data_IF_129770016653
#
_entry.id   IF_129770016653
#
_cell.length_a   1.000
_cell.length_b   1.000
_cell.length_c   1.000
_cell.angle_alpha   90.00
_cell.angle_beta   90.00
_cell.angle_gamma   90.00
#
_symmetry.space_group_name_H-M   'P 1'
#
loop_
_entity.id
_entity.type
_entity.pdbx_description
1 polymer ?
#
# COMPACT_ATOMS: atom_id res chain seq x y z
N UNK A 1 11.11 14.55 12.93
CA UNK A 1 11.17 14.75 13.81
C UNK A 1 10.48 14.37 14.86
N UNK A 2 9.14 14.66 15.16
CA UNK A 2 8.36 14.62 16.04
C UNK A 2 7.83 13.31 15.77
N UNK A 3 7.58 12.54 14.40
CA UNK A 3 7.44 11.01 14.51
C UNK A 3 8.84 10.07 15.35
N UNK A 4 9.67 10.71 14.91
CA UNK A 4 10.74 9.48 15.49
C UNK A 4 10.59 9.72 17.22
N UNK A 5 10.49 11.02 17.77
CA UNK A 5 10.26 11.50 18.63
C UNK A 5 9.39 10.16 19.88
N UNK A 6 8.10 10.54 19.26
CA UNK A 6 7.26 9.94 19.52
C UNK A 6 7.34 8.26 19.59
N UNK A 7 8.02 7.83 19.04
CA UNK A 7 7.84 6.82 18.38
C UNK A 7 9.12 6.19 19.35
N UNK A 8 10.12 6.87 19.63
CA UNK A 8 11.86 6.51 20.58
C UNK A 8 10.98 6.46 22.33
N UNK A 9 10.41 7.07 22.36
CA UNK A 9 9.98 7.64 23.49
C UNK A 9 8.76 7.05 24.11
N UNK A 10 7.80 6.37 23.63
CA UNK A 10 6.22 6.18 23.74
C UNK A 10 6.49 4.50 23.42
N UNK A 11 5.39 3.62 23.82
CA UNK A 11 5.54 2.56 23.48
C UNK A 11 3.73 1.85 23.67
N UNK A 12 3.51 0.83 22.72
CA UNK A 12 2.32 0.81 22.76
C UNK A 12 1.64 1.13 21.64
N UNK A 13 0.14 1.54 21.85
CA UNK A 13 -0.65 2.51 21.21
C UNK A 13 -0.17 3.42 20.50
N UNK A 14 0.65 4.15 21.22
CA UNK A 14 0.79 5.59 21.07
C UNK A 14 1.97 5.86 20.36
N UNK A 15 2.95 4.67 20.27
CA UNK A 15 4.27 4.67 19.10
C UNK A 15 3.16 4.15 18.09
N UNK A 16 2.13 3.42 17.47
CA UNK A 16 1.24 2.95 16.85
C UNK A 16 1.12 3.91 15.43
N UNK A 17 0.30 4.87 16.56
CA UNK A 17 0.15 6.09 15.85
C UNK A 17 0.83 7.04 15.94
N UNK A 18 2.07 7.38 15.49
CA UNK A 18 3.12 8.12 15.83
C UNK A 18 3.18 8.97 14.51
N UNK A 19 2.99 8.56 13.52
CA UNK A 19 2.83 9.43 12.13
C UNK A 19 1.47 10.42 12.31
N UNK A 20 0.21 10.00 12.75
CA UNK A 20 -0.84 10.58 12.93
C UNK A 20 -0.72 12.02 14.10
N UNK A 21 -0.03 11.35 14.81
CA UNK A 21 0.62 12.39 16.08
C UNK A 21 1.43 13.57 15.65
N UNK A 22 2.54 12.85 14.90
CA UNK A 22 3.48 13.99 14.08
C UNK A 22 2.93 14.69 12.67
N UNK A 23 1.40 14.61 12.33
CA UNK A 23 0.97 15.52 11.75
C UNK A 23 0.15 16.27 11.99
N UNK A 24 -0.29 15.62 13.66
CA UNK A 24 -1.01 16.53 14.25
C UNK A 24 -0.19 18.01 14.57
N UNK A 25 0.47 17.36 15.52
CA UNK A 25 2.12 18.39 15.68
C UNK A 25 2.28 19.27 14.34
N UNK A 26 2.49 18.91 13.63
CA UNK A 26 3.34 19.71 12.81
C UNK A 26 2.20 20.42 11.97
N UNK A 27 0.80 19.93 12.07
CA UNK A 27 -0.42 21.34 11.64
C UNK A 27 -0.26 21.91 13.26
N UNK A 28 -0.43 21.98 13.91
CA UNK A 28 -0.27 22.68 15.05
C UNK A 28 1.06 23.84 14.84
N UNK A 29 1.96 23.19 14.51
CA UNK A 29 3.06 24.24 14.35
C UNK A 29 2.48 25.02 13.08
N UNK A 30 2.16 24.51 11.86
CA UNK A 30 1.65 25.31 10.45
C UNK A 30 1.16 26.57 10.99
N UNK A 31 0.18 25.86 11.76
CA UNK A 31 -1.08 27.13 12.28
C UNK A 31 -0.44 27.98 13.41
N UNK A 32 0.27 27.93 14.03
CA UNK A 32 0.90 28.94 14.85
C UNK A 32 1.97 29.64 14.14
N UNK A 33 2.13 29.29 12.92
CA UNK A 33 2.89 30.25 11.81
C UNK A 33 2.23 31.17 11.03
N UNK A 34 0.98 30.64 10.80
CA UNK A 34 0.00 31.37 10.11
C UNK A 34 0.35 30.71 8.75
N UNK A 35 0.44 29.24 8.53
CA UNK A 35 0.23 28.75 6.81
C UNK A 35 -0.24 28.17 6.63
N UNK A 36 -1.50 28.02 7.39
CA UNK A 36 -2.57 27.17 7.49
C UNK A 36 -3.86 28.36 6.58
N UNK A 37 -4.30 28.33 5.62
CA UNK A 37 -5.41 29.00 5.15
C UNK A 37 -6.72 28.02 5.10
N UNK A 38 -7.96 28.49 5.81
CA UNK A 38 -8.99 27.57 5.59
C UNK A 38 -10.08 28.36 4.91
N UNK A 39 -9.39 28.92 3.68
CA UNK A 39 -10.28 29.80 2.44
C UNK A 39 -11.49 28.21 1.97
N UNK A 40 -12.68 28.97 1.98
CA UNK A 40 -13.71 28.12 1.45
C UNK A 40 -14.37 26.99 2.49
N UNK A 41 -13.47 27.10 3.90
CA UNK A 41 -14.31 26.32 5.26
C UNK A 41 -15.82 26.94 5.67
N UNK A 42 -16.05 27.99 5.13
CA UNK A 42 -17.19 28.70 5.87
C UNK A 42 -18.18 28.64 4.37
N UNK A 43 -17.62 28.27 3.31
CA UNK A 43 -18.91 28.24 2.48
C UNK A 43 -18.99 26.29 2.01
N UNK A 44 -18.41 25.71 2.34
CA UNK A 44 -18.19 24.21 2.57
C UNK A 44 -19.81 23.69 3.38
N UNK A 45 -20.65 23.06 3.05
CA UNK A 45 -21.54 22.51 3.11
C UNK A 45 -21.51 21.77 4.56
N UNK A 46 -22.41 21.38 5.83
CA UNK A 46 -22.30 20.21 6.60
C UNK A 46 -22.60 18.92 6.06
N UNK A 47 -23.62 19.17 5.29
CA UNK A 47 -23.49 17.57 5.00
C UNK A 47 -24.12 17.74 3.18
N UNK A 48 -23.33 16.43 2.84
CA UNK A 48 -23.29 16.62 0.86
C UNK A 48 -23.06 15.05 0.90
N UNK A 49 -23.52 14.82 -0.02
CA UNK A 49 -23.94 13.53 -0.78
C UNK A 49 -22.90 13.32 -1.74
N UNK A 50 -21.84 12.26 -1.61
CA UNK A 50 -20.74 12.05 -2.47
C UNK A 50 -21.35 11.33 -4.16
N UNK A 51 -21.51 11.74 -5.14
CA UNK A 51 -22.02 11.49 -6.30
C UNK A 51 -21.22 10.74 -6.79
N UNK A 52 -21.67 9.28 -7.04
CA UNK A 52 -20.82 8.49 -8.22
C UNK A 52 -21.01 9.31 -9.70
N UNK A 53 -19.72 9.09 -10.44
CA UNK A 53 -19.63 9.38 -11.69
C UNK A 53 -19.64 11.08 -11.71
N UNK A 54 -18.77 11.66 -10.30
CA UNK A 54 -18.82 13.20 -10.80
C UNK A 54 -17.85 13.47 -11.64
N UNK A 55 -16.87 13.30 -11.99
CA UNK A 55 -15.97 13.17 -13.16
C UNK A 55 -16.34 12.85 -14.64
N UNK A 56 -17.86 12.63 -14.59
CA UNK A 56 -18.27 12.15 -15.96
C UNK A 56 -18.51 10.50 -15.77
N UNK A 57 -18.95 9.99 -17.23
CA UNK A 57 -18.94 8.46 -17.32
C UNK A 57 -18.03 7.90 -17.56
N UNK A 58 -17.13 6.16 -16.91
CA UNK A 58 -15.94 6.35 -17.06
C UNK A 58 -15.55 6.11 -18.75
N UNK A 59 -14.24 6.58 -19.07
CA UNK A 59 -13.53 6.12 -20.64
C UNK A 59 -12.62 5.16 -20.70
N UNK A 60 -13.00 3.91 -21.34
CA UNK A 60 -12.31 2.96 -21.76
C UNK A 60 -11.42 3.26 -23.21
N UNK A 61 -9.70 3.25 -22.04
CA UNK A 61 -9.22 2.86 -22.63
C UNK A 61 -8.34 1.67 -22.64
N UNK A 62 -7.65 0.30 -23.86
CA UNK A 62 -7.19 -0.72 -23.71
C UNK A 62 -6.19 -0.45 -22.72
N UNK A 63 -5.28 -0.03 -23.68
CA UNK A 63 -3.68 0.34 -22.70
C UNK A 63 -3.90 0.62 -21.30
N UNK A 64 -4.58 1.18 -20.32
CA UNK A 64 -4.65 2.18 -19.45
C UNK A 64 -5.34 0.94 -18.32
N UNK A 65 -6.31 0.15 -19.17
CA UNK A 65 -7.07 -1.03 -18.82
C UNK A 65 -5.92 -2.69 -18.54
N UNK A 66 -5.11 -2.75 -19.87
CA UNK A 66 -4.36 -3.56 -19.40
C UNK A 66 -3.13 -3.16 -18.21
N UNK A 67 -2.91 -2.29 -18.48
CA UNK A 67 -1.98 -1.99 -17.27
C UNK A 67 -1.75 -1.81 -15.81
N UNK A 68 -3.85 -1.40 -15.74
CA UNK A 68 -3.87 -1.02 -14.38
C UNK A 68 -4.41 -2.62 -13.97
N UNK A 69 -4.77 -3.74 -14.68
CA UNK A 69 -4.96 -5.44 -14.68
C UNK A 69 -3.40 -5.82 -14.01
N UNK A 70 -2.11 -5.54 -14.79
CA UNK A 70 -1.13 -5.74 -14.24
C UNK A 70 -0.83 -5.16 -13.08
N UNK A 71 -0.57 -3.89 -12.59
CA UNK A 71 -0.68 -3.20 -11.47
C UNK A 71 -1.40 -4.27 -10.53
N UNK A 72 -2.84 -4.37 -10.61
CA UNK A 72 -3.90 -5.28 -9.67
C UNK A 72 -3.36 -6.83 -9.01
N UNK A 73 -2.91 -7.06 -10.12
CA UNK A 73 -1.79 -8.91 -10.03
C UNK A 73 -1.13 -8.81 -8.71
N UNK A 74 0.40 -7.38 -9.17
CA UNK A 74 0.68 -7.00 -8.36
C UNK A 74 0.31 -6.73 -6.60
N UNK A 75 -0.86 -5.75 -6.66
CA UNK A 75 -1.16 -6.13 -5.57
C UNK A 75 -2.13 -6.91 -4.64
N UNK A 76 -2.45 -7.82 -5.76
CA UNK A 76 -3.00 -9.10 -5.02
C UNK A 76 -2.04 -10.27 -4.65
N UNK A 77 -0.77 -10.07 -4.96
CA UNK A 77 0.34 -10.45 -4.74
C UNK A 77 0.23 -10.13 -2.96
N UNK A 78 0.73 -8.74 -2.74
CA UNK A 78 0.74 -8.26 -1.80
C UNK A 78 -0.07 -8.39 -0.48
N UNK A 79 -1.46 -8.04 -0.85
CA UNK A 79 -2.35 -8.44 -0.23
C UNK A 79 -2.16 -10.00 0.50
N UNK A 80 -1.91 -11.30 -0.40
CA UNK A 80 -2.21 -12.32 -0.35
C UNK A 80 -0.89 -12.16 0.95
N UNK A 81 0.36 -12.05 0.55
CA UNK A 81 0.84 -11.92 1.76
C UNK A 81 0.85 -10.84 3.34
N UNK A 82 0.11 -10.35 3.25
CA UNK A 82 -0.63 -9.43 4.42
C UNK A 82 -1.78 -10.45 4.96
N UNK A 83 -2.37 -11.05 4.23
CA UNK A 83 -3.31 -11.72 5.14
C UNK A 83 -2.67 -13.08 5.75
N UNK A 84 -1.90 -13.78 4.98
CA UNK A 84 -0.94 -14.71 5.76
C UNK A 84 -0.62 -14.19 6.83
N UNK A 85 0.09 -13.27 6.89
CA UNK A 85 0.56 -12.64 8.28
C UNK A 85 0.31 -12.42 9.22
N UNK A 86 -1.66 -11.95 8.98
CA UNK A 86 -2.60 -11.82 9.78
C UNK A 86 -2.89 -13.07 10.06
N UNK A 87 -3.19 -14.37 9.50
CA UNK A 87 -3.30 -15.01 9.72
C UNK A 87 -2.58 -15.98 10.95
N UNK A 88 -1.21 -15.65 10.87
CA UNK A 88 -0.58 -16.17 11.78
C UNK A 88 -0.59 -15.37 13.46
N UNK A 89 -0.62 -13.97 13.17
CA UNK A 89 -0.86 -13.23 14.05
C UNK A 89 -2.05 -13.57 15.06
N UNK A 90 -3.27 -13.76 14.44
CA UNK A 90 -4.59 -14.00 15.14
C UNK A 90 -4.51 -15.36 15.29
N UNK A 91 -3.42 -16.29 14.95
CA UNK A 91 -3.77 -17.69 14.97
C UNK A 91 -4.59 -18.99 14.48
N UNK A 92 -5.14 -18.39 13.29
CA UNK A 92 -5.57 -18.97 12.69
C UNK A 92 -5.28 -19.30 10.88
N UNK A 93 -5.30 -20.26 10.03
CA UNK A 93 -4.40 -20.53 8.97
C UNK A 93 -5.71 -20.12 8.44
N UNK A 94 -4.84 -19.75 7.29
CA UNK A 94 -5.71 -19.25 5.83
C UNK A 94 -5.56 -20.12 4.80
N UNK A 95 -7.05 -20.54 5.01
CA UNK A 95 -7.17 -21.83 3.13
C UNK A 95 -7.14 -20.58 2.15
N UNK A 96 -7.16 -21.61 1.09
CA UNK A 96 -7.34 -21.08 -0.22
C UNK A 96 -8.73 -19.79 -0.54
N UNK A 97 -9.80 -20.95 0.00
CA UNK A 97 -11.16 -19.91 -0.13
C UNK A 97 -11.26 -18.63 0.80
N UNK A 98 -11.12 -19.12 1.94
CA UNK A 98 -10.21 -17.53 3.09
C UNK A 98 -9.71 -16.66 2.47
N UNK A 99 -8.64 -16.64 1.88
CA UNK A 99 -7.43 -16.09 0.76
C UNK A 99 -8.18 -15.49 -0.67
N UNK A 100 -8.87 -16.18 -1.05
CA UNK A 100 -9.91 -15.99 -2.33
C UNK A 100 -11.04 -14.98 -2.07
N UNK A 101 -11.50 -15.15 -1.26
CA UNK A 101 -12.77 -13.95 -0.15
C UNK A 101 -12.20 -12.73 0.30
N UNK A 102 -10.84 -12.89 0.85
CA UNK A 102 -10.04 -11.38 0.82
C UNK A 102 -9.83 -10.84 -0.57
N UNK A 103 -9.47 -11.51 -1.17
CA UNK A 103 -8.77 -11.07 -2.53
C UNK A 103 -10.33 -10.52 -3.41
N UNK A 104 -11.21 -11.25 -3.40
CA UNK A 104 -12.44 -10.60 -3.66
C UNK A 104 -13.14 -9.37 -3.14
N UNK A 105 -12.99 -9.20 -2.12
CA UNK A 105 -13.22 -7.98 -0.98
C UNK A 105 -12.47 -6.59 -1.10
N UNK A 106 -10.88 -6.80 -1.33
CA UNK A 106 -10.25 -5.75 -2.05
C UNK A 106 -10.64 -5.60 -3.54
N UNK A 107 -10.76 -6.70 -4.24
CA UNK A 107 -11.47 -6.22 -5.45
C UNK A 107 -12.29 -5.40 -5.92
N UNK A 108 -13.76 -6.02 -5.07
CA UNK A 108 -14.93 -5.01 -4.65
C UNK A 108 -14.34 -3.70 -4.16
N UNK A 109 -14.02 -3.70 -3.32
CA UNK A 109 -13.40 -2.10 -2.73
C UNK A 109 -13.09 -1.00 -4.17
N UNK A 110 -12.14 -1.85 -4.35
CA UNK A 110 -11.78 -1.42 -5.72
C UNK A 110 -12.78 -0.46 -6.88
N UNK A 111 -13.56 -2.06 -6.87
CA UNK A 111 -14.45 -1.44 -8.07
C UNK A 111 -15.48 0.13 -7.30
N UNK A 112 -16.37 -0.20 -5.87
CA UNK A 112 -16.74 0.54 -5.57
C UNK A 112 -16.44 2.27 -5.44
N UNK A 113 -14.99 2.18 -4.96
CA UNK A 113 -13.85 3.26 -4.91
C UNK A 113 -14.14 3.91 -6.58
N UNK A 114 -13.89 3.37 -7.47
CA UNK A 114 -13.65 3.63 -9.20
C UNK A 114 -15.65 4.18 -9.01
N UNK A 115 -16.43 3.35 -8.75
CA UNK A 115 -17.63 4.25 -8.90
C UNK A 115 -17.59 5.82 -8.36
N UNK A 116 -17.36 5.73 -7.36
CA UNK A 116 -17.22 7.07 -6.26
C UNK A 116 -15.62 7.56 -7.07
N UNK A 117 -15.06 8.03 -8.24
CA UNK A 117 -13.44 8.79 -7.96
C UNK A 117 -12.88 8.57 -7.53
N UNK A 118 -12.24 7.69 -6.29
CA UNK A 118 -11.46 7.33 -5.37
C UNK A 118 -10.29 6.30 -6.18
N UNK A 119 -9.00 6.60 -5.72
CA UNK A 119 -8.18 5.37 -5.96
C UNK A 119 -8.33 3.83 -5.72
N UNK A 120 -7.63 3.10 -6.05
CA UNK A 120 -7.76 1.72 -6.11
C UNK A 120 -7.76 1.35 -4.99
N UNK A 121 -8.09 0.82 -3.62
CA UNK A 121 -7.88 0.15 -2.57
C UNK A 121 -7.37 -1.54 -2.60
N UNK A 122 -6.77 -1.45 -1.64
CA UNK A 122 -6.12 -2.48 -1.11
C UNK A 122 -5.76 -2.46 0.42
N UNK A 123 -5.61 -4.46 1.04
CA UNK A 123 -5.41 -4.29 2.58
C UNK A 123 -4.25 -3.35 2.62
N UNK A 124 -4.13 -2.82 3.86
CA UNK A 124 -3.17 -1.55 4.69
C UNK A 124 -2.61 -2.72 5.23
N UNK A 125 -1.19 -2.47 5.52
CA UNK A 125 -0.28 -3.32 6.16
C UNK A 125 0.45 -3.15 7.60
N UNK A 126 0.41 -1.61 7.64
CA UNK A 126 0.30 -1.01 8.83
C UNK A 126 -0.89 -1.51 10.03
N UNK A 127 -1.92 -1.78 9.42
CA UNK A 127 -3.03 -2.12 10.69
C UNK A 127 -2.70 -3.67 10.80
N UNK A 128 -2.09 -4.40 10.20
CA UNK A 128 -1.44 -6.20 10.23
C UNK A 128 -0.67 -5.60 11.34
N UNK A 129 0.31 -4.97 11.42
CA UNK A 129 1.47 -4.98 12.52
C UNK A 129 0.17 -4.30 14.02
N UNK A 130 -0.70 -3.23 13.66
CA UNK A 130 -1.30 -2.45 15.05
C UNK A 130 -2.09 -3.74 15.51
N UNK A 131 -2.86 -4.88 14.51
CA UNK A 131 -3.35 -6.06 15.28
C UNK A 131 -2.02 -6.93 16.20
N UNK A 132 -1.05 -6.95 15.90
CA UNK A 132 0.14 -7.48 16.11
C UNK A 132 0.33 -7.09 17.74
N UNK A 133 0.32 -5.62 17.56
CA UNK A 133 1.17 -4.70 19.44
C UNK A 133 -0.34 -4.76 19.83
N UNK A 134 -1.75 -4.05 19.67
CA UNK A 134 -2.64 -4.02 20.37
C UNK A 134 -3.24 -5.34 21.13
N UNK A 135 -2.90 -6.49 20.48
CA UNK A 135 -3.48 -7.39 20.67
C UNK A 135 -5.36 -7.68 20.22
N UNK A 136 -5.59 -6.79 19.79
CA UNK A 136 -7.13 -6.70 19.14
C UNK A 136 -7.51 -7.56 18.23
N UNK A 137 -8.22 -8.50 18.36
CA UNK A 137 -8.30 -9.50 17.10
C UNK A 137 -10.22 -9.58 16.56
N UNK A 138 -10.31 -8.81 16.97
CA UNK A 138 -11.87 -8.42 16.07
C UNK A 138 -12.46 -7.99 15.45
N UNK A 139 -12.70 -8.70 14.16
CA UNK A 139 -12.99 -8.60 12.97
C UNK A 139 -14.35 -6.89 13.49
N UNK A 140 -14.79 -6.60 14.17
CA UNK A 140 -15.68 -5.56 14.38
C UNK A 140 -14.74 -4.36 14.29
N UNK A 141 -13.63 -4.28 15.00
CA UNK A 141 -12.82 -3.05 14.45
C UNK A 141 -13.10 -2.73 12.95
N UNK A 142 -12.48 -3.14 12.30
CA UNK A 142 -12.74 -2.44 10.90
C UNK A 142 -14.26 -2.17 10.57
N UNK A 143 -15.51 -2.77 10.53
CA UNK A 143 -16.60 -2.62 10.78
C UNK A 143 -16.76 -1.04 11.26
N UNK A 144 -16.35 -1.09 12.75
CA UNK A 144 -16.80 0.01 13.27
C UNK A 144 -15.64 1.73 12.85
N UNK A 145 -14.18 1.00 12.05
CA UNK A 145 -13.55 2.08 10.90
C UNK A 145 -14.51 2.61 10.08
N UNK A 146 -15.27 1.51 9.49
CA UNK A 146 -15.71 1.63 8.39
C UNK A 146 -16.71 2.86 8.72
N UNK A 147 -17.54 2.54 9.14
CA UNK A 147 -19.07 3.36 9.88
C UNK A 147 -18.08 4.98 10.12
N UNK A 148 -17.49 4.64 10.57
CA UNK A 148 -16.61 6.17 11.11
C UNK A 148 -16.05 6.59 9.72
N UNK A 149 -15.31 6.16 8.89
CA UNK A 149 -15.26 6.86 7.34
C UNK A 149 -16.75 7.11 6.87
N UNK A 150 -16.90 6.56 6.75
CA UNK A 150 -18.31 7.04 6.66
C UNK A 150 -18.94 7.94 6.42
N UNK A 151 -19.18 8.13 8.01
CA UNK A 151 -19.53 9.49 8.71
C UNK A 151 -18.49 10.62 8.10
N UNK A 152 -17.36 10.39 8.46
CA UNK A 152 -16.80 11.42 7.83
C UNK A 152 -16.39 12.01 6.25
N UNK A 153 -17.06 11.29 5.42
CA UNK A 153 -17.39 11.54 3.91
C UNK A 153 -18.16 11.95 4.12
N UNK A 154 -19.83 11.76 4.42
CA UNK A 154 -20.90 12.79 4.62
C UNK A 154 -20.76 14.58 5.37
N UNK A 155 -19.34 14.63 5.86
CA UNK A 155 -19.38 15.91 6.55
C UNK A 155 -17.90 16.30 5.51
N UNK A 156 -18.15 17.44 4.24
CA UNK A 156 -17.74 18.15 3.54
C UNK A 156 -16.68 18.88 4.43
N UNK A 157 -17.62 19.84 5.53
CA UNK A 157 -16.40 20.38 6.61
C UNK A 157 -15.02 19.76 6.84
N UNK A 158 -14.71 18.34 7.24
CA UNK A 158 -14.15 17.18 7.96
C UNK A 158 -12.90 17.06 6.65
N UNK A 159 -13.60 17.25 5.45
CA UNK A 159 -12.75 16.72 4.48
C UNK A 159 -11.90 18.26 3.93
N UNK A 160 -12.55 19.35 3.82
CA UNK A 160 -11.66 20.97 3.93
C UNK A 160 -10.43 20.91 5.21
N UNK A 161 -10.75 20.80 6.30
CA UNK A 161 -10.09 20.40 7.87
C UNK A 161 -8.69 19.59 7.35
N UNK A 162 -9.09 18.81 6.67
CA UNK A 162 -7.95 17.51 6.37
C UNK A 162 -7.13 18.11 4.93
N UNK A 163 -8.02 19.04 3.99
CA UNK A 163 -7.28 19.46 2.48
C UNK A 163 -6.33 20.48 3.30
N UNK A 164 -6.71 20.96 4.33
CA UNK A 164 -5.96 22.23 4.89
C UNK A 164 -4.73 22.10 5.22
N UNK A 165 -4.08 20.70 5.50
CA UNK A 165 -2.90 20.70 6.10
C UNK A 165 -1.97 21.08 5.16
N UNK A 166 -1.06 21.58 5.25
CA UNK A 166 -0.25 22.35 4.43
C UNK A 166 0.97 20.61 3.77
N UNK A 167 1.27 20.73 2.41
CA UNK A 167 2.04 19.93 1.51
C UNK A 167 3.35 19.23 2.17
N UNK A 168 4.21 20.39 2.96
CA UNK A 168 5.47 19.85 3.71
C UNK A 168 5.00 19.25 5.23
N UNK A 169 3.63 19.45 5.31
CA UNK A 169 3.72 18.63 6.92
C UNK A 169 3.20 17.23 6.23
N UNK A 170 2.66 16.96 5.63
CA UNK A 170 1.93 15.61 4.62
C UNK A 170 3.55 14.98 4.14
N UNK A 171 4.40 16.07 2.97
CA UNK A 171 5.90 15.25 2.91
C UNK A 171 6.75 14.94 4.23
N UNK A 172 6.83 16.11 5.06
CA UNK A 172 7.33 15.12 6.30
C UNK A 172 7.23 13.68 7.29
N UNK A 173 5.52 13.85 7.03
CA UNK A 173 4.90 12.23 7.13
C UNK A 173 5.09 11.70 6.07
N UNK A 174 5.08 11.73 4.95
CA UNK A 174 5.01 10.74 3.46
C UNK A 174 6.42 10.19 3.91
N UNK A 175 7.98 11.05 4.24
CA UNK A 175 9.52 10.58 3.99
C UNK A 175 9.15 9.23 5.04
N UNK A 176 8.67 9.13 6.28
CA UNK A 176 8.87 8.55 7.58
C UNK A 176 8.08 7.23 7.05
N UNK A 177 6.77 7.72 6.04
CA UNK A 177 5.78 6.26 5.71
C UNK A 177 6.56 5.42 4.43
N UNK A 178 6.44 6.11 3.72
CA UNK A 178 7.64 5.63 2.62
C UNK A 178 8.77 4.77 2.93
N UNK A 179 9.42 5.36 3.49
CA UNK A 179 10.70 4.71 4.55
C UNK A 179 10.57 2.99 4.86
N UNK A 180 9.23 3.17 5.49
CA UNK A 180 8.76 2.31 6.69
C UNK A 180 8.23 1.10 5.31
N UNK A 181 7.90 1.89 4.60
CA UNK A 181 7.12 0.66 3.28
C UNK A 181 8.85 0.25 2.52
N UNK A 182 9.54 1.06 2.10
CA UNK A 182 10.77 0.04 1.61
C UNK A 182 11.60 -0.45 2.77
N UNK A 183 11.13 -0.13 4.08
CA UNK A 183 12.22 -1.73 5.38
C UNK A 183 11.11 -2.69 4.99
N UNK A 184 9.86 -2.37 5.25
CA UNK A 184 8.93 -3.83 5.14
C UNK A 184 9.12 -4.34 3.41
N UNK A 185 9.82 -3.91 2.60
CA UNK A 185 9.99 -4.27 1.54
C UNK A 185 11.49 -5.26 1.64
N UNK A 186 12.10 -4.09 2.26
CA UNK A 186 14.14 -5.26 2.90
C UNK A 186 13.72 -6.46 3.55
N UNK A 187 12.48 -6.65 4.37
CA UNK A 187 12.10 -7.35 5.41
C UNK A 187 11.82 -8.78 4.73
N UNK A 188 11.13 -8.36 3.82
CA UNK A 188 10.44 -9.38 2.28
C UNK A 188 11.87 -10.17 1.97
N UNK A 189 12.56 -9.01 1.55
CA UNK A 189 13.22 -9.79 0.40
C UNK A 189 14.47 -10.40 1.64
N UNK A 190 14.39 -10.31 2.56
CA UNK A 190 15.43 -11.76 3.61
C UNK A 190 15.01 -12.29 4.24
N UNK A 191 14.01 -12.87 3.24
CA UNK A 191 13.32 -14.08 3.25
C UNK A 191 14.41 -14.88 1.94
N UNK A 192 14.38 -14.40 1.21
CA UNK A 192 15.02 -14.86 -0.05
C UNK A 192 16.18 -15.13 0.52
N UNK A 193 16.50 -16.79 0.17
CA UNK A 193 17.67 -17.41 -0.05
C UNK A 193 19.00 -17.10 -0.83
N UNK A 194 19.81 -15.89 -0.44
CA UNK A 194 21.03 -15.22 -1.65
C UNK A 194 21.91 -16.13 -1.13
N UNK A 195 22.46 -17.62 -0.38
CA UNK A 195 23.33 -18.07 0.02
C UNK A 195 23.60 -19.42 -0.38
N UNK A 196 22.32 -19.71 -0.63
CA UNK A 196 22.03 -21.10 -1.30
C UNK A 196 21.67 -21.21 -2.73
N UNK A 197 20.98 -19.88 -3.35
CA UNK A 197 21.40 -19.81 -4.51
C UNK A 197 21.45 -18.04 -4.63
N UNK A 198 22.97 -17.58 -5.51
CA UNK A 198 23.42 -16.80 -5.88
C UNK A 198 22.78 -16.19 -7.30
N UNK A 199 22.01 -16.19 -8.01
CA UNK A 199 20.72 -15.90 -9.33
C UNK A 199 19.95 -14.60 -8.33
N UNK A 200 19.20 -15.41 -7.00
CA UNK A 200 18.49 -14.27 -6.36
C UNK A 200 19.10 -13.36 -6.28
N UNK A 201 19.94 -12.72 -5.99
CA UNK A 201 20.77 -11.53 -6.05
C UNK A 201 21.06 -10.87 -6.94
N UNK A 202 21.09 -11.25 -8.65
CA UNK A 202 20.83 -10.56 -9.42
C UNK A 202 19.35 -10.28 -10.36
N UNK A 203 18.62 -11.43 -9.92
CA UNK A 203 16.96 -10.92 -10.08
C UNK A 203 16.89 -9.88 -9.69
N UNK A 204 16.95 -9.96 -7.96
CA UNK A 204 16.58 -8.62 -7.48
C UNK A 204 17.26 -7.39 -7.49
N UNK A 205 18.85 -6.93 -7.72
CA UNK A 205 19.37 -6.16 -8.43
C UNK A 205 18.73 -5.64 -9.72
N UNK A 206 18.76 -6.66 -10.86
CA UNK A 206 18.73 -6.13 -11.96
C UNK A 206 16.76 -5.81 -11.85
N UNK A 207 15.77 -6.17 -11.31
CA UNK A 207 14.71 -6.04 -11.07
C UNK A 207 14.36 -4.36 -10.72
N UNK A 208 15.07 -4.38 -9.95
CA UNK A 208 15.36 -3.23 -8.80
C UNK A 208 15.66 -1.84 -9.31
N UNK A 209 17.14 -1.96 -10.16
CA UNK A 209 17.55 -1.11 -10.75
C UNK A 209 16.74 -1.02 -12.35
N UNK A 210 15.88 -2.13 -12.94
CA UNK A 210 15.56 -1.51 -14.46
C UNK A 210 14.02 -0.58 -14.11
N UNK A 211 13.27 -1.13 -12.63
CA UNK A 211 11.72 -0.62 -12.14
C UNK A 211 12.36 0.98 -11.89
N UNK A 212 13.45 1.72 -11.50
CA UNK A 212 14.01 2.45 -10.62
C UNK A 212 14.06 3.45 -12.35
N UNK A 213 14.17 2.84 -13.58
CA UNK A 213 14.63 3.95 -14.56
C UNK A 213 13.11 4.66 -14.83
N UNK A 214 12.35 4.59 -14.68
CA UNK A 214 11.00 5.74 -15.09
C UNK A 214 11.41 6.89 -13.84
N UNK A 215 11.87 6.23 -12.46
CA UNK A 215 11.90 7.61 -11.40
C UNK A 215 13.22 8.59 -11.58
N UNK A 216 13.97 7.76 -12.03
CA UNK A 216 15.81 8.74 -12.00
C UNK A 216 15.33 9.25 -13.97
N UNK A 217 14.89 8.85 -14.89
CA UNK A 217 14.91 9.08 -15.90
C UNK A 217 13.83 8.97 -16.71
N UNK A 218 12.64 9.87 -16.33
CA UNK A 218 11.35 9.92 -16.51
C UNK A 218 10.98 9.87 -18.19
N UNK A 219 12.05 10.59 -19.00
CA UNK A 219 12.13 10.61 -20.60
C UNK A 219 12.85 9.56 -21.37
N UNK A 220 13.06 8.67 -20.08
CA UNK A 220 13.46 7.44 -21.07
C UNK A 220 12.66 6.65 -22.07
N UNK A 221 11.33 6.45 -21.83
CA UNK A 221 10.27 5.33 -22.68
C UNK A 221 9.41 6.47 -23.38
N UNK A 222 9.81 7.71 -23.63
CA UNK A 222 8.86 8.68 -24.38
C UNK A 222 8.62 8.77 -25.86
N UNK A 223 9.85 7.90 -26.27
CA UNK A 223 9.53 7.49 -27.93
C UNK A 223 9.26 6.35 -28.17
N UNK A 224 8.41 5.37 -26.69
CA UNK A 224 7.42 4.35 -27.22
C UNK A 224 6.63 4.50 -27.45
N UNK A 225 5.64 3.43 -28.61
CA UNK A 225 4.51 3.64 -28.39
C UNK A 225 3.33 3.62 -27.46
N UNK A 226 2.61 4.56 -27.47
CA UNK A 226 1.28 4.66 -26.14
C UNK A 226 1.05 3.45 -25.39
N UNK A 227 0.98 2.78 -26.63
CA UNK A 227 0.20 1.19 -25.50
C UNK A 227 1.45 0.50 -24.59
N UNK A 228 2.69 0.48 -25.19
CA UNK A 228 4.24 0.33 -24.45
C UNK A 228 4.39 1.40 -23.21
N UNK A 229 4.20 2.52 -23.62
CA UNK A 229 4.95 3.64 -22.90
C UNK A 229 3.65 4.00 -21.52
N UNK A 230 2.97 3.49 -21.24
CA UNK A 230 2.06 3.23 -20.13
C UNK A 230 2.23 2.20 -19.26
N UNK A 231 3.06 1.22 -20.13
CA UNK A 231 3.59 0.08 -19.28
C UNK A 231 5.09 0.36 -18.72
N UNK A 232 5.85 0.96 -19.69
CA UNK A 232 6.90 1.20 -19.14
C UNK A 232 7.56 2.71 -18.55
N UNK A 233 6.29 3.56 -18.18
CA UNK A 233 6.53 4.38 -16.77
C UNK A 233 5.76 4.10 -15.80
N UNK A 234 5.36 2.77 -15.73
CA UNK A 234 5.47 2.20 -14.19
C UNK A 234 6.50 1.53 -14.15
N UNK A 235 7.22 2.10 -13.01
CA UNK A 235 8.38 1.50 -12.40
C UNK A 235 8.16 0.01 -11.47
N UNK A 236 6.88 -0.40 -11.03
CA UNK A 236 6.38 -1.37 -10.58
C UNK A 236 6.19 -2.51 -11.54
N UNK A 237 5.51 -1.92 -12.34
CA UNK A 237 5.60 -3.53 -13.56
C UNK A 237 6.72 -3.27 -14.27
N UNK A 238 7.44 -2.55 -14.39
CA UNK A 238 8.60 -3.01 -14.98
C UNK A 238 9.81 -4.13 -14.07
N UNK A 239 9.71 -3.69 -12.65
CA UNK A 239 10.44 -4.51 -11.26
C UNK A 239 9.74 -5.70 -11.55
N UNK A 240 8.13 -5.80 -11.52
CA UNK A 240 7.49 -7.30 -11.59
C UNK A 240 7.87 -8.02 -12.28
N UNK A 241 7.98 -7.17 -13.73
CA UNK A 241 8.33 -8.41 -15.30
C UNK A 241 9.71 -9.08 -15.30
N UNK A 242 10.01 -7.92 -14.86
CA UNK A 242 11.88 -8.32 -14.85
C UNK A 242 12.22 -9.32 -13.69
N UNK A 243 11.48 -9.37 -12.41
CA UNK A 243 11.66 -10.22 -11.47
C UNK A 243 10.88 -11.29 -12.12
N UNK A 244 9.44 -11.55 -12.55
CA UNK A 244 9.62 -12.96 -13.15
C UNK A 244 9.75 -13.45 -14.25
N UNK A 245 10.57 -12.50 -15.34
CA UNK A 245 11.22 -13.28 -15.96
C UNK A 245 12.65 -13.79 -16.19
N UNK A 246 13.38 -12.52 -14.83
CA UNK A 246 14.60 -13.48 -14.83
C UNK A 246 14.68 -14.87 -13.89
N UNK A 247 13.79 -14.87 -13.05
CA UNK A 247 13.36 -16.08 -12.16
C UNK A 247 13.21 -17.23 -13.07
N UNK A 248 11.90 -16.81 -14.17
CA UNK A 248 11.67 -18.04 -14.81
C UNK A 248 13.19 -18.14 -15.83
N UNK A 249 14.02 -17.50 -15.99
CA UNK A 249 15.35 -17.91 -16.95
C UNK A 249 16.72 -18.49 -15.38
N UNK A 250 16.50 -18.00 -14.45
CA UNK A 250 17.69 -18.51 -13.81
C UNK A 250 17.45 -19.54 -13.39
N UNK A 251 16.05 -19.67 -12.71
CA UNK A 251 15.47 -20.91 -11.67
C UNK A 251 14.72 -21.63 -12.24
N UNK A 252 13.93 -21.80 -13.91
CA UNK A 252 12.95 -22.10 -14.31
C UNK A 252 11.79 -22.05 -13.65
N UNK A 253 10.88 -22.93 -13.58
CA UNK A 253 9.38 -23.12 -13.34
C UNK A 253 9.70 -24.21 -12.24
N UNK A 254 9.96 -23.55 -10.99
CA UNK A 254 9.36 -24.52 -10.09
C UNK A 254 9.07 -25.54 -9.61
N UNK A 255 9.18 -26.49 -9.03
CA UNK A 255 8.62 -27.74 -8.97
C UNK A 255 7.49 -27.88 -8.31
N UNK A 256 6.95 -28.22 -7.85
CA UNK A 256 5.46 -28.54 -6.92
C UNK A 256 6.56 -28.69 -5.58
N UNK A 257 7.42 -29.50 -5.33
CA UNK A 257 8.25 -29.67 -4.52
C UNK A 257 8.98 -28.92 -4.23
N UNK A 258 9.48 -27.52 -4.66
CA UNK A 258 10.04 -26.42 -4.10
C UNK A 258 9.10 -25.68 -3.45
N UNK A 259 7.92 -25.40 -4.18
CA UNK A 259 6.95 -24.80 -3.47
C UNK A 259 6.46 -25.44 -1.87
N UNK A 260 6.66 -26.66 -1.87
CA UNK A 260 6.04 -27.02 -0.72
C UNK A 260 7.03 -26.94 0.29
N UNK A 261 8.42 -26.96 -0.50
CA UNK A 261 9.82 -26.72 0.48
C UNK A 261 9.52 -25.13 1.27
N UNK A 262 9.53 -24.53 0.70
CA UNK A 262 9.16 -23.20 0.51
C UNK A 262 8.20 -23.27 1.93
N UNK A 263 7.01 -23.43 1.77
CA UNK A 263 5.73 -23.69 2.53
C UNK A 263 5.83 -24.68 4.15
N UNK A 264 6.99 -25.28 4.12
CA UNK A 264 7.31 -25.78 5.46
C UNK A 264 8.68 -25.10 5.62
N UNK A 265 9.67 -24.83 5.15
CA UNK A 265 10.50 -23.85 5.74
C UNK A 265 9.76 -22.20 6.24
N UNK A 266 8.74 -21.71 5.59
CA UNK A 266 7.86 -20.46 6.17
C UNK A 266 7.12 -21.08 7.38
N UNK A 267 6.64 -22.07 7.49
CA UNK A 267 5.63 -22.68 8.39
C UNK A 267 6.73 -22.84 10.05
N UNK A 268 8.13 -23.50 9.48
CA UNK A 268 9.08 -23.60 10.53
C UNK A 268 9.97 -22.58 11.37
N UNK A 269 10.11 -21.18 10.36
CA UNK A 269 10.17 -20.14 10.86
C UNK A 269 9.27 -19.16 11.57
N UNK A 270 8.06 -19.59 12.21
CA UNK A 270 7.03 -18.80 12.50
C UNK A 270 6.83 -19.59 14.41
N UNK A 271 7.94 -20.97 13.90
CA UNK A 271 7.82 -21.46 15.49
C UNK A 271 9.14 -20.84 16.32
N UNK A 272 9.62 -19.76 15.97
CA UNK A 272 11.17 -18.47 16.85
C UNK A 272 10.61 -17.36 17.00
#
# INVERSE_FOLDING_TARGET
VSILLITKYTRGFISNISVLMGMVVGFVIAFALGKISFDGLDAADWFAFIQPFHYGLPQFDIASIISMCLVMIVTMIESTGMFMALGDIVGRRIDDRTLASGLRVDGLGTVIGGLFNTFPYTSFSQNVGLVGVTGIRSRFVCVAAGVILIAFGLFPKMAHVAASIPQFVLGGAGIVMFGMVAATGIKILSKVDFHGNRNNLFIVAISIGVGMIPIVAPTFFDKMPHLLGTIFHSGILLASAMAVGLNLFFNGRGSEEDVARYAVAAAQSSDH
#
